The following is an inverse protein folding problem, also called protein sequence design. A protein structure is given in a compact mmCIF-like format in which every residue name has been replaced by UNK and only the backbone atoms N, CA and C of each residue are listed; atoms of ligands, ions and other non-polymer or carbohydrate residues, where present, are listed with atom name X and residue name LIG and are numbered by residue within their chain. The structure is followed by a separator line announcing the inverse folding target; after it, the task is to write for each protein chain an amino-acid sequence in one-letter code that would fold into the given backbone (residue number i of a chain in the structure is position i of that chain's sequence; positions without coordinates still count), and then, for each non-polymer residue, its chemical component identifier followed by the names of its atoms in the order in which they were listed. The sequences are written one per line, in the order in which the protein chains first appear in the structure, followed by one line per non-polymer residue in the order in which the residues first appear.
data_IF_834744118643
#
_entry.id   IF_834744118643
#
_cell.length_a   1.000
_cell.length_b   1.000
_cell.length_c   1.000
_cell.angle_alpha   90.00
_cell.angle_beta   90.00
_cell.angle_gamma   90.00
#
_symmetry.space_group_name_H-M   'P 1'
#
loop_
_entity.id
_entity.type
_entity.pdbx_description
1 polymer ?
#
# COMPACT_ATOMS: atom_id res chain seq x y z
N UNK A 1 12.24 4.87 3.27
CA UNK A 1 11.51 5.16 3.44
C UNK A 1 11.22 4.83 2.05
N UNK A 2 10.24 4.19 1.36
CA UNK A 2 9.31 4.45 -0.03
C UNK A 2 8.18 4.06 -0.51
N UNK A 3 7.70 4.91 -1.27
CA UNK A 3 5.97 3.95 -1.42
C UNK A 3 5.98 3.65 -2.60
N UNK A 4 5.69 2.41 -2.82
CA UNK A 4 4.96 1.79 -4.27
C UNK A 4 3.65 1.53 -3.94
N UNK A 5 2.45 2.13 -5.45
CA UNK A 5 1.40 2.31 -5.87
C UNK A 5 1.32 1.27 -7.23
N UNK A 6 0.24 0.15 -6.64
CA UNK A 6 -0.09 -0.52 -8.15
C UNK A 6 -1.47 -0.82 -8.40
N UNK A 7 -1.70 -1.33 -9.47
CA UNK A 7 -2.63 -1.57 -10.33
C UNK A 7 -3.10 -2.94 -9.69
N UNK A 8 -3.83 -3.88 -10.90
CA UNK A 8 -3.85 -5.12 -10.39
C UNK A 8 -2.86 -6.01 -9.42
N UNK A 9 -1.41 -5.53 -10.09
CA UNK A 9 -0.70 -6.86 -9.69
C UNK A 9 0.50 -5.80 -8.63
N UNK A 10 0.74 -6.71 -7.35
CA UNK A 10 1.57 -5.59 -6.15
C UNK A 10 2.93 -5.13 -6.31
N UNK A 11 3.23 -5.88 -7.44
CA UNK A 11 4.61 -5.47 -8.02
C UNK A 11 4.55 -5.36 -9.80
N UNK A 12 4.52 -4.57 -10.80
CA UNK A 12 3.81 -4.63 -11.88
C UNK A 12 4.95 -4.89 -13.03
N UNK A 13 4.82 -4.78 -13.69
CA UNK A 13 6.17 -5.16 -15.08
C UNK A 13 6.61 -4.00 -15.53
N UNK A 14 5.68 -2.41 -14.88
CA UNK A 14 5.95 -0.87 -14.84
C UNK A 14 6.89 -0.75 -13.61
N UNK A 15 7.33 -1.06 -12.54
CA UNK A 15 7.77 -0.61 -11.28
C UNK A 15 8.46 0.25 -11.86
N UNK A 16 9.75 0.39 -12.95
CA UNK A 16 10.90 0.31 -13.03
C UNK A 16 10.85 2.03 -14.12
N UNK A 17 9.43 2.09 -14.99
CA UNK A 17 9.54 2.20 -16.19
C UNK A 17 9.13 3.77 -15.68
N UNK A 18 9.63 4.82 -17.14
CA UNK A 18 9.36 5.83 -16.55
C UNK A 18 7.30 6.43 -16.62
N UNK A 19 7.47 7.17 -15.82
CA UNK A 19 5.77 7.54 -16.28
C UNK A 19 5.79 8.84 -16.37
N UNK A 20 4.28 9.52 -16.95
CA UNK A 20 4.14 10.45 -17.33
C UNK A 20 3.38 11.06 -16.02
N UNK A 21 3.25 12.86 -15.87
CA UNK A 21 3.37 13.45 -14.70
C UNK A 21 2.71 14.99 -15.28
N UNK A 22 1.58 15.41 -14.38
CA UNK A 22 1.38 16.63 -14.49
C UNK A 22 1.55 17.37 -13.12
N UNK A 23 1.18 18.50 -13.02
CA UNK A 23 1.51 19.36 -11.71
C UNK A 23 0.28 20.04 -11.86
N UNK A 24 -0.94 20.22 -10.73
CA UNK A 24 -1.55 20.86 -10.19
C UNK A 24 -1.26 21.57 -9.20
N UNK A 25 -1.38 23.14 -9.30
CA UNK A 25 -1.52 24.34 -8.34
C UNK A 25 -2.70 24.42 -7.97
N UNK A 26 -3.30 24.77 -6.57
CA UNK A 26 -4.38 24.76 -6.19
C UNK A 26 -4.33 26.12 -5.37
N UNK A 27 -5.86 26.98 -5.12
CA UNK A 27 -5.63 28.26 -4.96
C UNK A 27 -5.30 28.32 -3.06
N UNK A 28 -5.32 27.70 -2.38
CA UNK A 28 -5.07 27.42 -0.85
C UNK A 28 -3.32 27.23 -0.62
N UNK A 29 -3.00 27.28 -1.91
CA UNK A 29 -1.15 27.24 -2.07
C UNK A 29 -0.63 25.28 -2.02
N UNK A 30 -1.79 24.34 -1.99
CA UNK A 30 -1.49 22.62 -2.11
C UNK A 30 -0.88 23.10 -2.99
N UNK A 31 0.10 21.80 -3.76
CA UNK A 31 0.26 21.55 -4.75
C UNK A 31 0.19 19.61 -5.00
N UNK A 32 -0.20 19.25 -6.16
CA UNK A 32 -0.32 18.14 -6.45
C UNK A 32 0.14 17.61 -7.31
N UNK A 33 0.91 16.81 -7.63
CA UNK A 33 1.61 15.91 -8.87
C UNK A 33 0.85 14.13 -8.63
N UNK A 34 0.27 14.84 -10.08
CA UNK A 34 -0.04 13.25 -10.75
C UNK A 34 0.42 12.59 -11.57
N UNK A 35 0.94 11.08 -10.95
CA UNK A 35 1.53 10.33 -12.03
C UNK A 35 0.40 9.14 -12.44
N UNK A 36 1.52 8.75 -14.00
CA UNK A 36 0.05 7.46 -14.62
C UNK A 36 0.69 6.61 -15.38
N UNK A 37 -0.16 5.86 -15.42
CA UNK A 37 0.15 5.09 -16.51
C UNK A 37 -0.53 4.32 -16.83
N UNK A 38 -1.03 3.62 -18.59
CA UNK A 38 -1.97 3.02 -18.83
C UNK A 38 -1.15 1.51 -18.89
N UNK A 39 -1.77 0.42 -17.89
CA UNK A 39 -1.42 -0.96 -17.73
C UNK A 39 -1.43 -2.01 -19.11
N UNK A 40 -0.72 -2.36 -19.44
CA UNK A 40 -0.37 -2.94 -20.91
C UNK A 40 -1.11 -4.32 -21.16
N UNK A 41 -1.12 -4.88 -19.70
CA UNK A 41 -1.99 -6.52 -20.28
C UNK A 41 -3.38 -6.18 -19.85
N UNK A 42 -3.94 -5.12 -19.36
CA UNK A 42 -5.41 -4.99 -19.00
C UNK A 42 -6.26 -3.65 -19.63
N UNK A 43 -5.19 -2.57 -20.48
CA UNK A 43 -6.03 -1.50 -20.85
C UNK A 43 -6.54 -0.67 -19.55
N UNK A 44 -5.81 -1.00 -18.75
CA UNK A 44 -6.59 -0.10 -17.33
C UNK A 44 -6.08 1.33 -17.04
N UNK A 45 -6.31 2.28 -17.53
CA UNK A 45 -5.21 3.39 -16.88
C UNK A 45 -4.97 3.68 -15.10
N UNK A 46 -4.42 4.21 -14.99
CA UNK A 46 -4.64 4.35 -13.45
C UNK A 46 -3.73 5.50 -13.20
N UNK A 47 -3.98 6.73 -12.54
CA UNK A 47 -3.27 7.44 -12.23
C UNK A 47 -2.97 8.10 -10.22
N UNK A 48 -2.02 8.42 -9.75
CA UNK A 48 -1.75 8.80 -8.61
C UNK A 48 -1.45 10.13 -8.11
N UNK A 49 -2.22 10.85 -7.38
CA UNK A 49 -1.97 12.23 -7.08
C UNK A 49 -1.14 12.15 -5.70
N UNK A 50 -0.26 12.90 -5.97
CA UNK A 50 0.48 12.96 -4.56
C UNK A 50 0.17 14.45 -4.03
N UNK A 51 -0.66 14.81 -2.75
CA UNK A 51 -0.77 16.51 -2.56
C UNK A 51 0.14 16.69 -1.14
N UNK A 52 0.78 17.74 -1.46
CA UNK A 52 1.39 18.40 -0.16
C UNK A 52 0.56 19.82 0.33
N UNK A 53 0.02 19.41 1.42
CA UNK A 53 -0.59 21.26 1.72
C UNK A 53 0.06 22.17 2.43
N UNK A 54 0.40 23.48 2.53
CA UNK A 54 1.28 23.80 3.47
C UNK A 54 1.12 23.83 4.99
N UNK A 55 -0.20 23.49 5.76
CA UNK A 55 -0.35 23.49 7.20
C UNK A 55 -0.38 22.19 7.28
N UNK A 56 -0.41 21.22 6.88
CA UNK A 56 -0.20 19.78 7.22
C UNK A 56 0.99 18.99 7.22
N UNK A 57 1.24 18.37 8.09
CA UNK A 57 2.00 17.31 8.30
C UNK A 57 1.95 16.11 7.63
N UNK A 58 1.07 16.09 6.27
CA UNK A 58 0.36 14.52 6.07
C UNK A 58 0.71 14.73 4.77
N UNK A 59 0.89 13.45 3.77
CA UNK A 59 1.17 13.16 2.57
C UNK A 59 -0.32 12.74 1.86
N UNK A 60 -1.20 13.49 1.21
CA UNK A 60 -2.43 12.75 0.33
C UNK A 60 -1.88 12.31 -0.65
N UNK A 61 -2.80 10.95 -0.68
CA UNK A 61 -2.70 10.24 -1.58
C UNK A 61 -3.84 10.24 -2.29
N UNK A 62 -4.11 10.29 -3.44
CA UNK A 62 -6.07 10.41 -4.31
C UNK A 62 -5.20 9.50 -5.79
N UNK A 63 -6.66 8.46 -5.80
CA UNK A 63 -6.45 7.61 -7.18
C UNK A 63 -7.55 7.70 -8.33
N UNK A 64 -7.45 7.50 -9.84
CA UNK A 64 -8.22 7.81 -10.68
C UNK A 64 -7.92 6.70 -11.58
N UNK A 65 -9.27 5.59 -11.85
CA UNK A 65 -8.64 4.37 -12.55
C UNK A 65 -9.81 4.94 -13.89
N UNK A 66 -9.41 4.51 -14.43
CA UNK A 66 -9.97 4.94 -16.19
C UNK A 66 -10.36 3.38 -16.86
N UNK A 67 -11.32 2.72 -17.50
CA UNK A 67 -11.17 1.70 -18.51
C UNK A 67 -12.07 2.09 -19.22
N UNK A 68 -10.61 2.26 -20.60
CA UNK A 68 -11.02 2.44 -21.86
C UNK A 68 -11.84 1.10 -22.85
N UNK A 69 -11.80 0.28 -22.14
CA UNK A 69 -12.41 -0.72 -22.60
C UNK A 69 -13.64 -1.23 -22.62
N UNK A 70 -14.42 -1.35 -23.86
CA UNK A 70 -15.73 -1.86 -24.18
C UNK A 70 -16.10 -2.54 -23.09
N UNK A 71 -15.58 -3.27 -22.70
CA UNK A 71 -16.07 -4.27 -21.65
C UNK A 71 -15.68 -3.66 -19.94
N UNK A 72 -16.20 -4.25 -18.53
CA UNK A 72 -15.73 -4.24 -17.29
C UNK A 72 -14.51 -4.85 -17.35
N UNK A 73 -13.56 -4.48 -16.20
CA UNK A 73 -12.12 -4.95 -16.11
C UNK A 73 -12.22 -4.42 -14.44
N UNK A 74 -11.52 -5.87 -14.16
CA UNK A 74 -11.82 -5.83 -12.39
C UNK A 74 -9.92 -5.22 -12.01
N UNK A 75 -9.75 -4.33 -11.37
CA UNK A 75 -8.37 -3.69 -10.73
C UNK A 75 -8.70 -4.09 -8.96
N UNK A 76 -6.94 -3.90 -8.51
CA UNK A 76 -6.95 -3.70 -7.20
C UNK A 76 -5.82 -2.86 -7.13
N UNK A 77 -6.08 -1.94 -5.95
CA UNK A 77 -5.52 -0.62 -5.90
C UNK A 77 -4.65 -0.93 -4.16
N UNK A 78 -3.50 -1.00 -3.92
CA UNK A 78 -2.66 -0.74 -2.80
C UNK A 78 -1.63 0.50 -3.02
N UNK A 79 -1.94 1.35 -1.53
CA UNK A 79 -1.05 2.35 -0.69
C UNK A 79 0.10 1.58 -0.03
N UNK A 80 1.42 1.00 -0.48
CA UNK A 80 2.74 0.32 0.09
C UNK A 80 3.40 0.92 0.92
N UNK A 81 3.24 2.02 1.52
CA UNK A 81 4.09 2.70 2.55
C UNK A 81 5.27 2.01 3.17
N UNK A 82 6.40 2.19 2.81
CA UNK A 82 7.90 1.42 3.54
C UNK A 82 8.13 1.97 5.01
N UNK A 83 8.22 1.67 5.75
CA UNK A 83 8.99 2.20 7.07
C UNK A 83 10.23 1.68 7.34
N UNK A 84 11.35 1.89 7.29
CA UNK A 84 12.84 1.10 8.35
C UNK A 84 12.43 0.50 9.17
N UNK A 85 12.46 -0.71 9.57
CA UNK A 85 11.82 -1.31 10.61
C UNK A 85 13.38 -1.69 11.68
N UNK A 86 13.14 -2.53 13.15
CA UNK A 86 14.00 -2.44 13.76
C UNK A 86 14.09 -2.40 15.48
N UNK A 87 14.75 -2.67 16.10
CA UNK A 87 14.17 -2.49 17.90
C UNK A 87 13.27 -1.40 17.85
N UNK A 88 12.33 -1.31 18.06
CA UNK A 88 11.13 -0.59 19.05
C UNK A 88 10.52 -0.26 17.62
N UNK A 89 10.30 -0.42 16.92
CA UNK A 89 8.77 -0.11 15.55
C UNK A 89 8.04 -1.27 16.30
N UNK A 90 6.76 -0.75 16.26
CA UNK A 90 5.44 -0.58 16.67
C UNK A 90 4.47 -0.82 15.14
N UNK A 91 3.93 -1.56 14.66
CA UNK A 91 2.69 -1.65 14.62
C UNK A 91 1.00 -1.27 15.26
N UNK A 92 0.49 -0.12 15.12
CA UNK A 92 -0.62 0.75 16.15
C UNK A 92 -1.73 0.02 14.99
N UNK A 93 -2.58 -0.35 15.96
CA UNK A 93 -3.73 -0.02 14.73
C UNK A 93 -5.22 0.88 15.73
N UNK A 94 -6.08 0.96 14.86
CA UNK A 94 -7.42 1.56 15.82
C UNK A 94 -7.81 0.81 16.98
N UNK A 95 -8.37 1.38 17.70
CA UNK A 95 -8.74 0.51 18.92
C UNK A 95 -9.92 -0.76 18.96
N UNK A 96 -10.93 -0.79 17.60
CA UNK A 96 -11.62 -1.44 17.03
C UNK A 96 -11.41 -2.64 16.54
N UNK A 97 -10.05 -2.75 16.10
CA UNK A 97 -9.69 -3.52 15.20
C UNK A 97 -9.16 -5.09 16.39
N UNK A 98 -10.09 -6.16 16.00
CA UNK A 98 -10.31 -7.04 17.01
C UNK A 98 -9.39 -8.46 16.05
N UNK A 99 -9.01 -8.43 14.90
CA UNK A 99 -8.30 -9.20 14.23
C UNK A 99 -7.29 -9.11 13.25
N UNK A 100 -6.40 -9.66 13.43
CA UNK A 100 -5.33 -9.29 12.14
C UNK A 100 -4.49 -10.72 11.59
N UNK A 101 -4.86 -10.80 10.20
CA UNK A 101 -4.74 -12.54 9.93
C UNK A 101 -3.10 -12.09 9.56
N UNK A 102 -2.48 -13.26 8.59
CA UNK A 102 -1.20 -13.89 8.33
C UNK A 102 -1.81 -13.52 6.26
N UNK A 103 -0.13 -13.48 5.69
CA UNK A 103 -1.24 -13.87 4.35
C UNK A 103 -1.74 -14.48 3.86
N UNK A 104 -1.40 -15.83 4.86
CA UNK A 104 -1.69 -17.25 4.46
C UNK A 104 -3.47 -17.04 4.84
N UNK A 105 -3.70 -16.40 5.90
CA UNK A 105 -5.14 -16.42 6.30
C UNK A 105 -4.75 -17.65 7.04
N UNK A 106 -3.83 -18.28 7.51
CA UNK A 106 -3.79 -19.39 8.25
C UNK A 106 -3.95 -19.47 9.68
N UNK A 107 -3.30 -18.48 10.12
CA UNK A 107 -3.08 -17.72 11.48
C UNK A 107 -4.78 -16.25 11.82
N UNK A 108 -5.33 -16.53 12.96
CA UNK A 108 -5.54 -15.08 13.38
C UNK A 108 -5.15 -15.01 14.74
N UNK A 109 -4.87 -13.85 14.87
CA UNK A 109 -4.43 -13.31 15.86
C UNK A 109 -5.69 -11.81 16.85
N UNK A 110 -5.73 -12.12 17.95
CA UNK A 110 -6.56 -11.44 18.45
C UNK A 110 -5.79 -9.97 19.14
N UNK A 111 -6.80 -8.78 18.29
CA UNK A 111 -6.06 -7.35 18.92
C UNK A 111 -7.07 -6.63 19.73
N UNK A 112 -6.67 -5.69 20.19
CA UNK A 112 -5.26 -5.70 20.96
C UNK A 112 -4.63 -6.61 21.70
N UNK A 113 -3.17 -7.24 21.34
CA UNK A 113 -2.52 -7.64 22.67
C UNK A 113 -2.09 -6.84 23.79
N UNK A 114 -2.40 -7.10 24.90
CA UNK A 114 -2.29 -6.41 26.01
C UNK A 114 -0.48 -6.80 26.28
N UNK A 115 0.44 -7.28 25.37
CA UNK A 115 1.73 -7.19 25.98
C UNK A 115 2.56 -6.98 24.19
N UNK A 116 3.30 -6.44 24.39
CA UNK A 116 4.35 -5.07 23.83
C UNK A 116 5.82 -5.72 22.37
N UNK A 117 4.91 -7.36 22.55
CA UNK A 117 6.43 -7.94 21.66
C UNK A 117 6.19 -8.65 20.80
N UNK A 118 5.19 -9.10 20.03
CA UNK A 118 5.09 -9.93 19.37
C UNK A 118 4.44 -9.64 17.70
N UNK A 119 4.69 -8.42 17.16
CA UNK A 119 4.66 -8.15 15.93
C UNK A 119 5.39 -8.04 15.09
N UNK A 120 6.79 -8.17 15.65
CA UNK A 120 8.24 -8.05 15.00
C UNK A 120 9.11 -9.33 14.23
N UNK A 121 8.41 -10.51 14.84
CA UNK A 121 9.01 -11.42 14.67
C UNK A 121 8.45 -12.76 13.67
N UNK A 122 8.51 -12.73 12.36
CA UNK A 122 8.12 -14.22 12.22
C UNK A 122 9.28 -14.94 12.26
N UNK A 123 8.39 -15.62 13.30
CA UNK A 123 9.10 -16.26 13.89
C UNK A 123 8.38 -17.32 14.71
N UNK A 124 7.58 -18.51 13.53
CA UNK A 124 7.04 -19.72 14.29
C UNK A 124 8.29 -20.53 14.62
N UNK A 125 8.45 -20.42 16.14
CA UNK A 125 9.46 -21.13 16.75
C UNK A 125 8.68 -22.88 16.80
N UNK A 126 9.06 -24.00 15.48
CA UNK A 126 8.45 -24.83 15.16
C UNK A 126 8.62 -25.46 16.45
N UNK A 127 7.41 -26.17 17.09
CA UNK A 127 7.67 -27.94 17.25
C UNK A 127 6.64 -28.83 16.74
N UNK A 128 7.88 -29.90 16.17
CA UNK A 128 6.91 -30.76 15.73
C UNK A 128 8.26 -31.21 14.09
N UNK A 129 8.65 -32.46 14.84
CA UNK A 129 9.43 -33.26 14.05
C UNK A 129 9.15 -33.43 13.08
N UNK A 130 9.89 -33.36 11.96
CA UNK A 130 10.17 -34.67 10.77
C UNK A 130 10.99 -34.94 9.83
N UNK A 131 11.41 -35.72 9.69
CA UNK A 131 13.06 -36.44 9.07
C UNK A 131 12.77 -35.93 7.27
N UNK A 132 13.96 -35.76 7.03
CA UNK A 132 14.36 -36.09 5.21
C UNK A 132 13.32 -35.17 4.39
#
# INVERSE_FOLDING_TARGET
MGLSLTGRNIIGPTTFMPVDFTLEAHEDGAQTVWVGETEPMHGLQVMTGFTLRPDRAALEIASRVYNGNATPRHFLWWANPAVKGGEGHQSVFPPDVTAVFDHGQTGRLRFPHRHRHLLQSGLLRRSGHFSL
#
